data_IF_679751732649
#
_entry.id   IF_679751732649
#
_cell.length_a   1.000
_cell.length_b   1.000
_cell.length_c   1.000
_cell.angle_alpha   90.00
_cell.angle_beta   90.00
_cell.angle_gamma   90.00
#
_symmetry.space_group_name_H-M   'P 1'
#
loop_
_entity.id
_entity.type
_entity.pdbx_description
1 polymer ?
#
# COMPACT_ATOMS: atom_id res chain seq x y z
N UNK A 1 13.18 15.29 -5.66
CA UNK A 1 13.32 14.52 -7.26
C UNK A 1 14.41 13.99 -7.81
N UNK A 2 15.19 13.07 -7.38
CA UNK A 2 16.50 12.89 -7.65
C UNK A 2 16.73 11.47 -8.69
N UNK A 3 15.80 10.84 -8.80
CA UNK A 3 16.32 9.23 -8.96
C UNK A 3 14.72 8.85 -10.28
N UNK A 4 14.20 10.12 -10.42
CA UNK A 4 13.08 10.13 -11.38
C UNK A 4 11.95 8.94 -11.53
N UNK A 5 11.90 8.26 -9.90
CA UNK A 5 11.25 7.09 -9.80
C UNK A 5 9.62 7.57 -9.25
N UNK A 6 8.54 7.14 -9.68
CA UNK A 6 7.06 7.95 -8.80
C UNK A 6 6.99 7.47 -7.99
N UNK A 7 6.62 8.40 -7.40
CA UNK A 7 6.31 7.82 -5.66
C UNK A 7 4.90 7.42 -5.12
N UNK A 8 4.46 7.07 -4.57
CA UNK A 8 3.52 6.50 -3.67
C UNK A 8 3.33 6.51 -2.15
N UNK A 9 2.71 8.07 -1.36
CA UNK A 9 2.68 7.67 -0.48
C UNK A 9 1.14 8.23 0.64
N UNK A 10 1.21 7.57 1.28
CA UNK A 10 0.45 7.81 2.52
C UNK A 10 0.34 9.81 3.32
N UNK A 11 -0.96 10.57 2.93
CA UNK A 11 -0.81 11.63 3.27
C UNK A 11 -1.33 11.99 4.55
N UNK A 12 -1.25 12.10 5.76
CA UNK A 12 -2.30 12.25 6.61
C UNK A 12 -2.20 14.18 6.69
N UNK A 13 -3.01 14.82 7.43
CA UNK A 13 -3.39 16.55 7.67
C UNK A 13 -1.94 17.38 7.73
N UNK A 14 -1.00 16.79 8.26
CA UNK A 14 0.21 17.69 8.65
C UNK A 14 1.08 17.21 7.37
N UNK A 15 0.93 16.25 6.52
CA UNK A 15 1.83 15.88 4.99
C UNK A 15 1.74 16.83 4.18
N UNK A 16 2.44 17.43 3.19
CA UNK A 16 2.58 17.74 1.86
C UNK A 16 1.50 16.87 0.74
N UNK A 17 0.42 16.89 0.27
CA UNK A 17 0.58 15.94 -0.81
C UNK A 17 1.14 16.29 -2.47
N UNK A 18 1.44 18.00 -2.85
CA UNK A 18 2.05 18.26 -3.99
C UNK A 18 3.45 17.50 -4.08
N UNK A 19 4.32 16.86 -2.81
CA UNK A 19 4.98 16.79 -3.55
C UNK A 19 5.69 14.67 -3.44
N UNK A 20 4.41 14.39 -3.70
CA UNK A 20 4.29 13.04 -4.04
C UNK A 20 2.92 12.73 -5.45
N UNK A 21 3.30 11.91 -5.94
CA UNK A 21 2.86 11.65 -7.63
C UNK A 21 1.28 11.45 -7.47
N UNK A 22 1.38 10.41 -5.96
CA UNK A 22 0.15 9.47 -6.32
C UNK A 22 0.02 9.68 -4.30
N UNK A 23 -0.69 10.65 -4.36
CA UNK A 23 -0.77 10.67 -2.51
C UNK A 23 -2.49 10.06 -2.02
N UNK A 24 -2.14 9.09 -1.24
CA UNK A 24 -3.00 8.07 -0.57
C UNK A 24 -3.77 8.97 0.96
N UNK A 25 -5.04 9.81 0.77
CA UNK A 25 -5.34 10.45 1.80
C UNK A 25 -5.18 9.41 3.38
N UNK A 26 -4.95 9.44 3.94
CA UNK A 26 -4.76 8.31 5.50
C UNK A 26 -4.13 8.70 6.37
N UNK A 27 -4.01 7.95 7.56
CA UNK A 27 -3.98 7.84 9.02
C UNK A 27 -2.16 7.32 9.05
N UNK A 28 -1.65 7.57 8.98
CA UNK A 28 -0.24 7.50 8.74
C UNK A 28 0.81 6.97 9.94
N UNK A 29 -0.28 7.59 11.07
CA UNK A 29 0.34 7.02 12.83
C UNK A 29 -0.25 5.85 13.15
N UNK A 30 -0.77 5.64 12.26
CA UNK A 30 -1.61 4.20 13.23
C UNK A 30 -1.75 2.87 12.21
N UNK A 31 -0.67 1.97 13.20
CA UNK A 31 -0.82 0.57 12.12
C UNK A 31 -1.70 0.00 11.52
N UNK A 32 -2.46 0.41 12.24
CA UNK A 32 -3.69 -0.37 11.53
C UNK A 32 -4.31 -0.06 10.42
N UNK A 33 -4.35 1.48 10.12
CA UNK A 33 -4.39 1.89 8.78
C UNK A 33 -3.34 1.71 7.82
N UNK A 34 -2.41 1.67 7.83
CA UNK A 34 -1.33 1.70 7.20
C UNK A 34 -1.53 -0.17 6.78
N UNK A 35 -1.99 -0.77 7.93
CA UNK A 35 -2.28 -2.52 7.39
C UNK A 35 -3.00 -2.63 6.78
N UNK A 36 -4.41 -1.84 6.82
CA UNK A 36 -5.56 -1.83 5.66
C UNK A 36 -4.70 -1.36 3.88
N UNK A 37 -4.01 0.07 3.81
CA UNK A 37 -4.18 0.30 3.08
C UNK A 37 -3.14 -0.32 1.86
N UNK A 38 -1.84 -1.12 2.47
CA UNK A 38 -0.86 -1.99 2.03
C UNK A 38 -1.79 -3.46 1.97
N UNK A 39 -2.79 -4.23 2.52
CA UNK A 39 -3.55 -5.38 2.49
C UNK A 39 -3.80 -5.13 1.04
N UNK A 40 -5.23 -3.89 0.41
CA UNK A 40 -5.34 -3.37 -0.61
C UNK A 40 -4.37 -3.71 -1.97
N UNK A 41 -3.05 -2.60 -1.40
CA UNK A 41 -2.10 -2.45 -2.80
C UNK A 41 -1.76 -4.17 -2.88
N UNK A 42 -1.16 -4.61 -1.92
CA UNK A 42 -1.07 -6.10 -2.37
C UNK A 42 -1.92 -6.95 -2.92
N UNK A 43 -3.25 -7.17 -2.30
CA UNK A 43 -3.99 -7.60 -3.08
C UNK A 43 -4.23 -7.45 -4.47
N UNK A 44 -4.58 -6.18 -4.87
CA UNK A 44 -4.18 -5.37 -5.98
C UNK A 44 -2.82 -5.76 -7.15
N UNK A 45 -1.50 -5.84 -6.72
CA UNK A 45 -0.87 -5.88 -7.26
C UNK A 45 -0.23 -7.55 -7.59
N UNK A 46 -0.80 -8.34 -6.94
CA UNK A 46 -0.81 -10.15 -6.76
C UNK A 46 -2.21 -10.38 -8.01
N UNK A 47 -3.36 -9.64 -7.90
CA UNK A 47 -4.00 -9.52 -9.15
C UNK A 47 -3.84 -9.26 -10.19
N UNK A 48 -2.80 -8.39 -10.01
CA UNK A 48 -2.65 -7.71 -11.65
C UNK A 48 -1.19 -8.60 -12.59
N UNK A 49 -0.29 -9.26 -11.40
CA UNK A 49 0.53 -9.74 -11.84
C UNK A 49 0.79 -11.24 -12.77
N UNK A 50 -0.95 -11.96 -12.50
CA UNK A 50 -1.39 -13.00 -12.91
C UNK A 50 -0.77 -14.27 -12.53
N UNK A 51 0.06 -13.93 -11.67
CA UNK A 51 0.67 -15.76 -10.56
C UNK A 51 -0.51 -15.87 -9.99
N UNK A 52 -1.57 -16.56 -10.42
CA UNK A 52 -2.11 -17.69 -9.50
C UNK A 52 -1.55 -18.74 -8.25
N UNK A 53 -0.24 -18.22 -8.48
CA UNK A 53 0.75 -18.90 -7.40
C UNK A 53 1.03 -18.51 -6.19
N UNK A 54 0.59 -16.80 -5.94
CA UNK A 54 1.02 -15.66 -5.13
C UNK A 54 -0.39 -16.13 -4.17
N UNK A 55 -1.86 -16.14 -4.88
CA UNK A 55 -2.40 -15.93 -3.96
C UNK A 55 -2.68 -17.07 -2.76
N UNK A 56 -2.63 -18.14 -3.09
CA UNK A 56 -2.77 -19.40 -2.16
C UNK A 56 -1.70 -18.82 -0.87
N UNK A 57 -0.71 -18.64 -1.14
CA UNK A 57 0.50 -18.69 0.27
C UNK A 57 0.00 -16.87 0.85
N UNK A 58 -0.43 -15.66 0.54
CA UNK A 58 -0.86 -15.00 1.42
C UNK A 58 -1.86 -15.11 1.72
N UNK A 59 -2.88 -16.40 1.73
CA UNK A 59 -4.24 -17.09 2.52
C UNK A 59 -3.72 -17.66 3.94
N UNK A 60 -2.20 -18.67 3.57
CA UNK A 60 -2.15 -19.04 4.31
C UNK A 60 -1.14 -18.54 5.41
N UNK A 61 -0.40 -17.40 5.69
CA UNK A 61 0.20 -16.05 5.90
C UNK A 61 -0.14 -15.17 7.27
N UNK A 62 -1.55 -15.18 7.15
CA UNK A 62 -1.76 -14.00 8.04
C UNK A 62 -3.49 -14.09 7.59
N UNK A 63 -4.52 -14.19 8.52
CA UNK A 63 -5.58 -13.91 9.21
C UNK A 63 -5.48 -15.15 10.17
N UNK A 64 -4.51 -15.09 11.23
CA UNK A 64 -5.00 -15.42 12.53
C UNK A 64 -5.30 -13.75 13.21
N UNK A 65 -6.97 -13.88 13.62
CA UNK A 65 -7.46 -13.21 14.36
C UNK A 65 -8.67 -13.72 14.63
#
# INVERSE_FOLDING_TARGET
RRLNIPTVAIVDTNADPEIIDYPIAGNDDAIRAIRVILQKLVDAIVSASGDSSVTAQAEMAGVSA
#
